data_IF_090323313237
#
_entry.id   IF_090323313237
#
_cell.length_a   1.000
_cell.length_b   1.000
_cell.length_c   1.000
_cell.angle_alpha   90.00
_cell.angle_beta   90.00
_cell.angle_gamma   90.00
#
_symmetry.space_group_name_H-M   'P 1'
#
loop_
_entity.id
_entity.type
_entity.pdbx_description
1 polymer ?
#
# COMPACT_ATOMS: atom_id res chain seq x y z
N UNK A 1 -29.54 71.88 -7.46
CA UNK A 1 -28.13 71.44 -7.10
C UNK A 1 -28.06 70.15 -5.54
N UNK A 2 -28.57 68.83 -6.53
CA UNK A 2 -28.01 68.14 -6.26
C UNK A 2 -28.61 67.48 -4.85
N UNK A 3 -29.09 65.95 -4.95
CA UNK A 3 -28.88 64.44 -5.79
C UNK A 3 -28.19 63.67 -4.92
N UNK A 4 -28.47 62.97 -3.74
CA UNK A 4 -28.07 62.41 -3.08
C UNK A 4 -28.44 60.63 -2.93
N UNK A 5 -28.63 60.05 -4.37
CA UNK A 5 -28.50 58.80 -4.29
C UNK A 5 -27.66 57.83 -3.59
N UNK A 6 -28.67 56.85 -2.71
CA UNK A 6 -28.36 56.00 -1.95
C UNK A 6 -27.24 54.89 -2.72
N UNK A 7 -26.18 54.69 -2.93
CA UNK A 7 -25.59 53.59 -4.09
C UNK A 7 -25.65 52.37 -2.64
N UNK A 8 -27.08 51.40 -2.66
CA UNK A 8 -27.21 50.07 -2.02
C UNK A 8 -25.97 49.13 -2.76
N UNK A 9 -24.93 48.90 -2.09
CA UNK A 9 -23.61 47.99 -2.29
C UNK A 9 -24.40 46.38 -2.54
N UNK A 10 -24.89 46.37 -3.69
CA UNK A 10 -25.41 44.76 -3.62
C UNK A 10 -23.64 43.99 -3.71
N UNK A 11 -23.81 43.82 -2.29
CA UNK A 11 -22.60 42.58 -2.03
C UNK A 11 -23.11 41.01 -2.30
N UNK A 12 -22.47 40.40 -4.13
CA UNK A 12 -22.59 39.58 -3.99
C UNK A 12 -21.52 38.80 -3.61
N UNK A 13 -22.05 38.16 -2.33
CA UNK A 13 -21.45 37.20 -2.06
C UNK A 13 -20.84 35.59 -2.50
N UNK A 14 -20.33 35.95 -3.64
CA UNK A 14 -20.19 34.90 -4.19
C UNK A 14 -18.97 33.93 -2.69
N UNK A 15 -20.06 32.69 -2.55
CA UNK A 15 -19.61 31.91 -1.35
C UNK A 15 -18.86 31.08 -2.30
N UNK A 16 -17.49 31.72 -2.39
CA UNK A 16 -16.55 30.93 -2.59
C UNK A 16 -16.08 29.70 -1.78
N UNK A 17 -16.68 28.41 -2.11
CA UNK A 17 -16.29 27.42 -1.62
C UNK A 17 -14.51 27.36 -1.60
N UNK A 18 -13.72 27.72 -0.44
CA UNK A 18 -12.31 27.28 -0.84
C UNK A 18 -11.63 26.30 -1.67
N UNK A 19 -11.31 25.98 -2.58
CA UNK A 19 -10.92 24.75 -3.15
C UNK A 19 -11.26 23.27 -2.15
N UNK A 20 -11.27 22.44 -1.92
CA UNK A 20 -11.35 21.83 -0.83
C UNK A 20 -9.80 21.07 -1.46
N UNK A 21 -9.28 21.23 -0.51
CA UNK A 21 -7.79 20.70 -0.62
C UNK A 21 -7.46 19.06 -1.00
N UNK A 22 -7.08 18.12 -2.39
CA UNK A 22 -7.14 17.45 -2.48
C UNK A 22 -5.97 16.56 -1.34
N UNK A 23 -6.97 15.15 -0.48
CA UNK A 23 -5.89 14.18 0.55
C UNK A 23 -5.39 13.21 -0.49
N UNK A 24 -3.89 13.41 -0.25
CA UNK A 24 -2.95 12.54 -0.85
C UNK A 24 -3.32 11.06 -0.57
N UNK A 25 -3.74 10.19 -0.42
CA UNK A 25 -3.71 9.14 0.14
C UNK A 25 -3.01 7.82 -0.42
N UNK A 26 -2.79 6.75 -0.17
CA UNK A 26 -1.86 5.84 -0.36
C UNK A 26 -2.78 4.25 0.27
N UNK A 27 -2.62 3.20 -0.43
CA UNK A 27 -3.29 2.03 0.58
C UNK A 27 -2.86 1.74 1.36
N UNK A 28 -1.05 2.27 2.03
CA UNK A 28 -1.02 1.30 2.98
C UNK A 28 -1.77 2.94 4.08
N UNK A 29 -1.52 3.91 3.93
CA UNK A 29 -2.16 4.98 4.61
C UNK A 29 -3.41 4.77 5.06
N UNK A 30 -4.12 4.48 4.30
CA UNK A 30 -5.92 4.11 4.33
C UNK A 30 -5.83 3.07 5.31
N UNK A 31 -5.08 1.88 5.43
CA UNK A 31 -5.07 0.72 5.84
C UNK A 31 -4.60 1.25 7.20
N UNK A 32 -3.30 1.73 7.27
CA UNK A 32 -2.96 1.80 9.03
C UNK A 32 -3.94 3.12 9.68
N UNK A 33 -4.69 3.95 9.06
CA UNK A 33 -5.62 4.85 9.27
C UNK A 33 -6.81 3.84 10.01
N UNK A 34 -7.11 3.08 9.28
CA UNK A 34 -8.56 2.08 9.55
C UNK A 34 -8.04 0.86 10.51
N UNK A 35 -6.88 0.45 10.53
CA UNK A 35 -6.36 -0.48 11.41
C UNK A 35 -6.37 0.15 13.17
N UNK A 36 -5.62 1.10 12.86
CA UNK A 36 -5.42 1.51 14.37
C UNK A 36 -5.28 3.16 14.01
N UNK A 37 -6.28 4.13 13.83
CA UNK A 37 -6.01 5.86 14.34
C UNK A 37 -4.84 6.07 14.65
N UNK A 38 -4.54 5.83 15.98
CA UNK A 38 -3.06 6.39 16.41
C UNK A 38 -2.05 5.86 16.13
N UNK A 39 -1.99 4.59 15.27
CA UNK A 39 -0.59 4.25 14.98
C UNK A 39 -0.01 5.00 13.13
N UNK A 40 -1.08 5.97 12.70
CA UNK A 40 -1.14 6.41 11.66
C UNK A 40 -1.03 7.86 11.88
N UNK A 41 -0.75 8.25 13.37
CA UNK A 41 -0.71 9.58 13.65
C UNK A 41 0.59 9.88 13.97
N UNK A 42 1.24 8.54 14.69
CA UNK A 42 2.42 8.39 15.09
C UNK A 42 3.26 8.34 13.69
N UNK A 43 3.20 7.34 12.59
CA UNK A 43 3.53 7.61 11.92
C UNK A 43 4.13 8.42 10.56
N UNK A 44 2.90 9.01 10.70
CA UNK A 44 3.02 10.18 9.23
C UNK A 44 2.51 11.47 9.61
N UNK A 45 2.16 11.92 10.92
CA UNK A 45 1.53 12.92 11.73
C UNK A 45 2.88 13.84 12.42
N UNK A 46 3.20 12.67 13.38
CA UNK A 46 4.00 13.30 14.62
C UNK A 46 5.89 13.56 13.95
N UNK A 47 6.06 14.67 14.71
CA UNK A 47 7.86 15.12 14.24
C UNK A 47 8.06 15.58 15.61
N UNK A 48 9.40 15.15 15.42
CA UNK A 48 10.37 13.83 15.10
C UNK A 48 9.49 12.66 15.29
N UNK A 49 9.41 12.11 14.65
CA UNK A 49 9.19 10.34 14.34
C UNK A 49 9.27 9.70 15.94
N UNK A 50 8.38 8.80 16.54
CA UNK A 50 8.47 8.86 17.45
C UNK A 50 9.26 7.43 17.53
N UNK A 51 9.36 6.77 18.49
CA UNK A 51 10.74 5.46 18.55
C UNK A 51 9.58 4.02 18.29
N UNK A 52 10.13 3.78 17.08
CA UNK A 52 9.91 2.45 16.79
C UNK A 52 10.67 1.28 17.13
N UNK A 53 10.04 0.03 17.18
CA UNK A 53 11.11 -1.21 16.84
C UNK A 53 12.23 -1.15 15.72
N UNK A 54 12.64 -2.25 15.83
CA UNK A 54 13.35 -2.32 14.98
C UNK A 54 12.92 -3.09 13.79
N UNK A 55 13.79 -3.90 12.73
CA UNK A 55 13.37 -4.57 11.31
C UNK A 55 12.57 -5.97 12.07
N UNK A 56 11.62 -5.91 10.95
CA UNK A 56 10.58 -7.15 11.33
C UNK A 56 11.42 -8.10 10.09
N UNK A 57 11.95 -9.58 10.65
CA UNK A 57 12.41 -10.79 9.76
C UNK A 57 11.27 -10.85 8.67
N UNK A 58 10.33 -10.53 8.48
CA UNK A 58 8.93 -10.99 7.44
C UNK A 58 9.10 -9.93 6.40
N UNK A 59 9.29 -8.78 7.30
CA UNK A 59 8.96 -7.90 6.77
C UNK A 59 10.36 -7.53 5.55
N UNK A 60 11.84 -8.14 6.00
CA UNK A 60 13.39 -7.94 5.03
C UNK A 60 13.01 -8.88 4.48
N UNK A 61 11.78 -9.63 4.53
CA UNK A 61 12.52 -11.16 3.57
C UNK A 61 11.26 -10.66 2.40
N UNK A 62 10.17 -9.96 2.75
CA UNK A 62 9.62 -9.71 1.39
C UNK A 62 10.17 -8.99 0.58
N UNK A 63 10.97 -7.96 1.53
CA UNK A 63 11.53 -6.55 0.54
C UNK A 63 12.39 -7.62 -0.40
N UNK A 64 13.47 -8.29 0.29
CA UNK A 64 14.29 -8.76 -0.20
C UNK A 64 13.47 -9.73 -1.85
N UNK A 65 13.08 -10.51 -1.68
CA UNK A 65 12.06 -11.10 -2.41
C UNK A 65 11.34 -10.25 -3.80
N UNK A 66 10.76 -9.09 -3.39
CA UNK A 66 10.27 -7.86 -4.14
C UNK A 66 11.27 -7.43 -4.94
N UNK A 67 12.97 -7.15 -4.42
CA UNK A 67 13.85 -6.25 -5.17
C UNK A 67 14.38 -7.58 -6.13
N UNK A 68 14.39 -8.93 -5.68
CA UNK A 68 15.12 -10.16 -6.67
C UNK A 68 14.23 -10.14 -7.57
N UNK A 69 13.13 -10.40 -7.85
CA UNK A 69 12.37 -10.44 -8.61
C UNK A 69 12.34 -8.78 -9.44
N UNK A 70 11.89 -7.60 -9.04
CA UNK A 70 12.48 -6.75 -10.13
C UNK A 70 13.43 -6.81 -10.50
N UNK A 71 14.66 -6.85 -10.20
CA UNK A 71 15.79 -6.85 -10.78
C UNK A 71 16.33 -7.77 -11.97
N UNK A 72 15.36 -9.04 -11.40
CA UNK A 72 14.59 -10.21 -12.80
C UNK A 72 14.57 -9.46 -13.56
N UNK A 73 13.34 -8.82 -13.80
CA UNK A 73 12.47 -8.50 -14.66
C UNK A 73 12.96 -6.92 -15.40
N UNK A 74 13.94 -6.17 -15.09
CA UNK A 74 15.00 -5.24 -15.51
C UNK A 74 16.01 -5.89 -16.46
N UNK A 75 16.25 -7.05 -16.38
CA UNK A 75 17.08 -8.03 -17.27
C UNK A 75 16.53 -8.20 -18.43
N UNK A 76 17.17 -8.20 -19.83
CA UNK A 76 16.87 -8.75 -20.99
C UNK A 76 16.35 -10.54 -20.67
N UNK A 77 15.17 -10.72 -21.15
CA UNK A 77 13.92 -12.09 -21.55
C UNK A 77 15.43 -13.28 -21.13
N UNK A 78 16.09 -13.21 -22.24
CA UNK A 78 17.22 -14.06 -22.31
C UNK A 78 17.66 -14.70 -20.71
N UNK A 79 18.40 -13.76 -20.11
CA UNK A 79 19.13 -13.85 -18.67
C UNK A 79 17.77 -14.69 -17.68
N UNK A 80 16.45 -14.21 -17.87
CA UNK A 80 15.68 -14.13 -16.68
C UNK A 80 15.23 -16.05 -16.19
N UNK A 81 16.30 -16.58 -15.92
CA UNK A 81 16.59 -17.97 -15.57
C UNK A 81 16.38 -17.80 -14.09
N UNK A 82 16.05 -19.39 -13.19
CA UNK A 82 16.02 -19.63 -12.32
C UNK A 82 17.53 -19.19 -11.27
N UNK A 83 18.41 -19.80 -12.44
CA UNK A 83 19.86 -19.49 -11.26
C UNK A 83 19.96 -18.28 -11.10
N UNK A 84 19.59 -17.17 -12.04
CA UNK A 84 19.93 -15.89 -11.77
C UNK A 84 18.83 -15.29 -10.99
N UNK A 85 17.41 -15.59 -10.69
CA UNK A 85 16.97 -15.57 -9.78
C UNK A 85 17.53 -15.35 -8.46
N UNK A 86 17.86 -16.93 -8.49
CA UNK A 86 18.81 -17.60 -7.31
C UNK A 86 19.82 -16.34 -6.49
N UNK A 87 20.37 -16.18 -7.67
CA UNK A 87 21.64 -15.55 -7.41
C UNK A 87 21.36 -13.43 -7.10
N UNK A 88 20.20 -13.61 -7.75
CA UNK A 88 19.64 -11.55 -7.40
C UNK A 88 18.91 -12.17 -5.68
N UNK A 89 18.33 -13.37 -5.23
CA UNK A 89 18.03 -13.00 -3.80
C UNK A 89 19.15 -13.03 -3.09
N UNK A 90 20.37 -13.69 -3.57
CA UNK A 90 21.92 -13.62 -2.85
C UNK A 90 22.50 -12.39 -2.58
N UNK A 91 22.04 -11.65 -3.88
CA UNK A 91 22.68 -10.16 -4.11
C UNK A 91 21.97 -8.96 -3.27
N UNK A 92 20.86 -9.50 -2.59
CA UNK A 92 20.00 -8.76 -2.35
C UNK A 92 19.96 -8.98 -0.65
N UNK A 93 20.22 -9.89 -0.13
CA UNK A 93 19.84 -10.47 0.89
C UNK A 93 20.60 -9.21 2.26
N UNK A 94 19.30 -9.50 3.22
CA UNK A 94 19.90 -8.71 4.90
C UNK A 94 19.03 -9.79 5.88
N UNK A 95 20.12 -9.75 6.91
CA UNK A 95 19.86 -10.45 8.05
C UNK A 95 19.11 -9.71 8.85
N UNK A 96 18.34 -8.61 8.53
CA UNK A 96 17.74 -7.65 9.79
C UNK A 96 16.19 -8.15 9.93
N UNK A 97 16.79 -8.70 11.52
CA UNK A 97 15.59 -8.87 12.27
C UNK A 97 15.17 -10.61 12.61
N UNK A 98 16.41 -11.15 11.81
CA UNK A 98 16.47 -12.33 12.21
C UNK A 98 16.67 -12.79 13.34
N UNK A 99 16.62 -14.00 13.88
CA UNK A 99 17.33 -14.32 15.01
C UNK A 99 18.64 -14.57 15.02
N UNK A 100 18.96 -15.14 14.33
CA UNK A 100 20.44 -15.86 14.54
C UNK A 100 20.93 -16.28 12.86
N UNK A 101 21.69 -16.02 12.40
CA UNK A 101 22.61 -16.27 11.12
C UNK A 101 22.12 -17.35 10.59
N UNK A 102 21.88 -18.78 11.60
CA UNK A 102 21.18 -20.03 11.03
C UNK A 102 19.82 -19.78 10.54
N UNK A 103 18.80 -18.95 11.21
CA UNK A 103 17.79 -18.99 10.74
C UNK A 103 17.65 -17.62 9.39
N UNK A 104 18.51 -17.34 9.58
CA UNK A 104 18.82 -15.97 7.99
C UNK A 104 19.11 -17.08 7.14
N UNK A 105 20.01 -18.18 7.32
CA UNK A 105 20.40 -18.80 6.23
C UNK A 105 19.36 -19.55 5.54
N UNK A 106 18.53 -20.09 6.29
CA UNK A 106 17.48 -21.01 5.90
C UNK A 106 16.74 -20.05 5.40
N UNK A 107 15.71 -18.51 6.20
CA UNK A 107 15.38 -18.27 5.25
C UNK A 107 16.07 -18.09 3.59
N UNK A 108 16.66 -17.76 3.71
CA UNK A 108 17.22 -17.05 2.01
C UNK A 108 17.65 -18.68 1.38
N UNK A 109 17.84 -19.56 2.04
CA UNK A 109 17.58 -21.05 0.93
C UNK A 109 16.10 -21.20 0.59
N UNK A 110 14.95 -20.77 1.30
CA UNK A 110 13.78 -20.81 0.87
C UNK A 110 13.66 -19.48 -0.32
N UNK A 111 14.22 -18.40 0.67
CA UNK A 111 13.60 -17.40 -1.00
C UNK A 111 14.20 -17.38 -2.15
N UNK A 112 15.28 -18.23 -2.34
CA UNK A 112 15.94 -18.84 -3.45
C UNK A 112 15.19 -19.78 -4.19
N UNK A 113 14.96 -20.60 -3.41
CA UNK A 113 13.63 -21.82 -3.94
C UNK A 113 12.61 -20.97 -4.62
N UNK A 114 11.93 -20.40 -3.64
CA UNK A 114 10.32 -19.29 -4.48
C UNK A 114 10.57 -18.48 -5.61
N UNK A 115 11.88 -17.95 -5.52
CA UNK A 115 11.72 -17.01 -7.20
C UNK A 115 12.43 -18.21 -8.07
N UNK A 116 12.83 -18.94 -7.25
CA UNK A 116 14.06 -20.42 -9.01
C UNK A 116 12.19 -20.94 -8.95
N UNK A 117 11.44 -21.61 -8.69
CA UNK A 117 10.27 -21.74 -9.03
C UNK A 117 9.16 -21.44 -9.48
N UNK A 118 9.38 -19.91 -9.23
CA UNK A 118 8.20 -18.43 -9.90
C UNK A 118 8.90 -18.86 -11.33
N UNK A 119 9.86 -18.57 -11.38
CA UNK A 119 10.32 -18.19 -13.13
C UNK A 119 10.13 -19.58 -13.52
N UNK A 120 10.39 -20.92 -13.42
CA UNK A 120 10.26 -21.63 -13.79
C UNK A 120 8.62 -22.13 -13.86
N UNK A 121 7.96 -21.87 -13.58
CA UNK A 121 6.59 -22.09 -13.27
C UNK A 121 5.88 -21.54 -14.15
N UNK A 122 6.22 -19.93 -13.98
CA UNK A 122 5.81 -18.58 -15.17
C UNK A 122 6.09 -18.44 -16.07
N UNK A 123 5.73 -17.75 -16.82
CA UNK A 123 6.02 -16.78 -18.43
C UNK A 123 6.57 -15.43 -17.77
N UNK A 124 7.90 -15.46 -17.70
CA UNK A 124 8.66 -14.20 -17.76
C UNK A 124 8.91 -13.53 -18.49
N UNK A 125 9.08 -14.13 -20.01
CA UNK A 125 9.28 -13.66 -21.08
C UNK A 125 9.17 -12.33 -21.75
N UNK A 126 7.65 -11.80 -21.05
CA UNK A 126 6.53 -10.77 -21.19
C UNK A 126 7.97 -9.79 -20.18
N UNK A 127 7.85 -8.21 -21.07
CA UNK A 127 8.09 -7.30 -20.57
C UNK A 127 7.07 -6.24 -19.94
N UNK A 128 7.55 -6.67 -18.05
CA UNK A 128 6.15 -5.45 -17.85
C UNK A 128 6.44 -4.33 -18.03
N UNK A 129 4.74 -3.56 -18.15
CA UNK A 129 5.48 -2.27 -18.48
C UNK A 129 5.58 -0.85 -17.33
N UNK A 130 5.40 -1.86 -16.18
CA UNK A 130 6.01 -0.96 -15.12
C UNK A 130 6.70 -2.14 -13.56
N UNK A 131 7.71 -1.60 -13.45
CA UNK A 131 8.04 -2.42 -12.30
C UNK A 131 8.32 -1.98 -11.14
N UNK A 132 8.01 -1.56 -9.54
CA UNK A 132 8.12 -1.03 -9.00
C UNK A 132 7.45 0.58 -9.21
N UNK A 133 6.83 0.69 -10.08
CA UNK A 133 6.17 2.23 -10.80
C UNK A 133 4.97 2.52 -9.96
N UNK A 134 5.73 4.14 -9.36
CA UNK A 134 4.61 4.84 -9.20
C UNK A 134 4.01 5.42 -10.03
N UNK A 135 2.42 5.19 -9.55
CA UNK A 135 1.03 5.46 -10.15
C UNK A 135 -0.05 6.75 -9.50
N UNK A 136 -0.54 7.07 -9.88
CA UNK A 136 -1.19 8.25 -9.41
C UNK A 136 -2.33 8.77 -9.91
N UNK A 137 -3.85 8.92 -9.64
CA UNK A 137 -4.80 9.32 -9.99
C UNK A 137 -5.74 10.18 -8.79
N UNK A 138 -6.02 11.52 -9.71
CA UNK A 138 -7.15 12.09 -8.98
C UNK A 138 -8.52 11.34 -9.05
N UNK A 139 -9.42 11.04 -7.84
CA UNK A 139 -10.37 10.48 -8.03
C UNK A 139 -11.52 11.06 -7.52
N UNK A 140 -12.85 10.50 -7.88
CA UNK A 140 -14.05 11.30 -6.73
C UNK A 140 -15.03 10.72 -7.67
N UNK A 141 -16.04 9.96 -6.67
CA UNK A 141 -16.93 9.07 -6.52
C UNK A 141 -18.43 9.39 -6.58
N UNK A 142 -18.61 10.52 -6.49
CA UNK A 142 -20.09 11.70 -6.53
C UNK A 142 -20.10 12.13 -8.03
N UNK A 143 -19.07 12.52 -8.94
CA UNK A 143 -18.89 12.85 -9.57
C UNK A 143 -19.06 14.51 -9.43
N UNK A 144 -17.92 15.10 -10.24
CA UNK A 144 -17.78 16.28 -10.16
C UNK A 144 -15.80 16.41 -9.80
N UNK A 145 -15.51 17.26 -9.50
CA UNK A 145 -14.02 18.00 -9.21
C UNK A 145 -13.77 16.70 -8.36
N UNK A 146 -12.53 16.23 -7.88
CA UNK A 146 -11.09 15.00 -7.34
C UNK A 146 -11.62 15.78 -5.70
N UNK A 147 -11.92 14.27 -5.02
CA UNK A 147 -11.80 14.77 -3.63
C UNK A 147 -10.13 14.54 -2.89
N UNK A 148 -10.16 13.18 -3.76
CA UNK A 148 -8.45 12.85 -3.43
C UNK A 148 -7.61 12.46 -4.11
N UNK A 149 -6.37 12.13 -4.34
CA UNK A 149 -5.32 11.39 -4.98
C UNK A 149 -5.21 10.17 -4.59
N UNK A 150 -5.19 9.29 -5.57
CA UNK A 150 -4.80 8.02 -4.87
C UNK A 150 -3.71 7.79 -5.18
N UNK A 151 -2.32 7.47 -5.27
CA UNK A 151 -1.00 6.82 -5.23
C UNK A 151 -0.26 6.17 -4.33
N UNK A 152 1.29 5.68 -5.23
CA UNK A 152 1.73 4.59 -4.36
C UNK A 152 2.57 3.96 -5.85
N UNK A 153 3.28 2.46 -5.05
CA UNK A 153 4.19 2.35 -5.84
C UNK A 153 3.17 0.49 -6.32
N UNK A 154 3.08 0.50 -7.54
CA UNK A 154 2.93 -1.15 -7.99
C UNK A 154 4.17 -1.99 -8.20
N UNK A 155 3.84 -2.99 -7.62
CA UNK A 155 5.11 -3.93 -7.59
C UNK A 155 5.72 -4.51 -9.27
N UNK A 156 4.27 -4.74 -9.87
CA UNK A 156 5.03 -5.18 -11.13
C UNK A 156 3.19 -4.82 -12.19
N UNK A 157 3.05 -4.21 -13.17
CA UNK A 157 2.18 -3.41 -13.91
C UNK A 157 2.62 -4.69 -15.58
N UNK A 158 1.68 -5.44 -15.84
CA UNK A 158 2.09 -6.36 -17.43
C UNK A 158 1.14 -5.60 -17.65
N UNK A 159 1.34 -6.09 -19.28
CA UNK A 159 0.19 -5.55 -20.15
C UNK A 159 -0.22 -7.03 -21.31
N UNK A 160 -1.16 -7.39 -21.20
CA UNK A 160 -1.74 -8.73 -21.76
C UNK A 160 -3.42 -8.15 -22.44
N UNK A 161 -3.65 -8.70 -24.03
CA UNK A 161 -4.34 -8.53 -24.30
C UNK A 161 -5.09 -6.99 -24.47
N UNK A 162 -4.14 -6.15 -24.45
CA UNK A 162 -4.56 -4.66 -24.70
C UNK A 162 -4.59 -3.79 -23.46
N UNK A 163 -5.31 -4.76 -22.45
CA UNK A 163 -4.86 -4.07 -20.95
C UNK A 163 -4.39 -4.67 -20.07
N UNK A 164 -4.44 -3.51 -18.84
CA UNK A 164 -3.25 -3.37 -17.76
C UNK A 164 -3.41 -4.69 -16.71
N UNK A 165 -2.72 -5.18 -16.46
CA UNK A 165 -2.64 -6.24 -15.12
C UNK A 165 -1.87 -5.64 -14.11
N UNK A 166 -2.46 -5.72 -12.69
CA UNK A 166 -1.84 -5.29 -11.90
C UNK A 166 -0.92 -6.61 -11.16
N UNK A 167 0.01 -6.33 -10.78
CA UNK A 167 0.77 -7.91 -10.09
C UNK A 167 1.27 -7.03 -8.51
N UNK A 168 0.73 -8.13 -7.58
CA UNK A 168 1.39 -8.04 -6.20
C UNK A 168 2.08 -9.29 -5.80
N UNK A 169 3.16 -8.95 -5.43
CA UNK A 169 3.70 -10.58 -4.68
C UNK A 169 3.28 -10.45 -2.99
N UNK A 170 3.63 -11.71 -2.91
CA UNK A 170 3.50 -11.92 -1.20
C UNK A 170 4.21 -13.10 -1.11
N UNK A 171 4.97 -13.04 0.20
CA UNK A 171 5.84 -13.52 0.69
C UNK A 171 5.39 -14.28 2.01
N UNK A 172 3.73 -14.17 2.37
CA UNK A 172 3.03 -14.48 3.85
C UNK A 172 2.98 -15.49 3.76
N UNK A 173 2.46 -16.03 5.19
CA UNK A 173 2.08 -17.50 5.85
C UNK A 173 0.99 -18.14 4.64
N UNK A 174 -0.26 -17.50 4.26
CA UNK A 174 -1.24 -18.21 3.42
C UNK A 174 -1.62 -17.51 2.36
N UNK A 175 -1.80 -18.62 1.45
CA UNK A 175 -1.74 -18.49 -0.12
C UNK A 175 -3.18 -17.76 -0.04
N UNK A 176 -3.22 -16.59 -1.00
CA UNK A 176 -4.51 -15.75 -1.13
C UNK A 176 -5.23 -16.50 -1.97
N UNK A 177 -6.70 -16.38 -2.05
CA UNK A 177 -7.72 -17.22 -3.32
C UNK A 177 -8.10 -15.47 -4.13
N UNK A 178 -9.51 -15.82 -4.75
CA UNK A 178 -9.68 -15.14 -5.94
C UNK A 178 -10.59 -13.91 -4.58
N UNK A 179 -11.10 -14.61 -3.64
CA UNK A 179 -12.11 -13.45 -2.82
C UNK A 179 -10.82 -12.50 -2.28
N UNK A 180 -9.65 -12.84 -1.73
CA UNK A 180 -9.04 -11.82 -1.16
C UNK A 180 -8.38 -11.27 -2.24
N UNK A 181 -8.22 -11.42 -3.54
CA UNK A 181 -7.45 -10.80 -4.36
C UNK A 181 -8.74 -9.73 -4.84
N UNK A 182 -10.01 -10.20 -4.95
CA UNK A 182 -11.07 -9.36 -5.33
C UNK A 182 -11.38 -8.14 -4.32
N UNK A 183 -11.20 -8.19 -2.81
CA UNK A 183 -11.61 -7.93 -1.76
C UNK A 183 -10.59 -6.59 -1.84
N UNK A 184 -9.26 -6.97 -2.31
CA UNK A 184 -7.96 -5.84 -1.98
C UNK A 184 -8.45 -4.38 -2.80
N UNK A 185 -8.52 -3.57 -1.76
CA UNK A 185 -8.88 -2.01 -1.52
C UNK A 185 -7.46 -1.61 -2.68
N UNK A 186 -6.37 -2.18 -2.19
CA UNK A 186 -4.83 -2.06 -2.45
C UNK A 186 -4.90 -2.40 -3.81
N UNK A 187 -5.04 -3.74 -4.56
CA UNK A 187 -5.03 -3.66 -5.76
C UNK A 187 -6.08 -2.70 -6.95
N UNK A 188 -7.18 -2.42 -6.32
CA UNK A 188 -8.33 -1.74 -6.88
C UNK A 188 -8.05 0.14 -7.21
N UNK A 189 -7.31 0.07 -6.19
CA UNK A 189 -6.49 1.60 -6.01
C UNK A 189 -5.19 1.56 -6.75
N UNK A 190 -4.43 0.78 -7.30
CA UNK A 190 -3.43 0.43 -8.07
C UNK A 190 -4.01 0.72 -9.72
N UNK A 191 -5.30 -0.26 -9.94
CA UNK A 191 -5.71 -0.58 -11.03
C UNK A 191 -6.35 0.92 -11.85
N UNK A 192 -6.75 1.47 -11.14
CA UNK A 192 -7.66 3.04 -11.27
C UNK A 192 -6.07 3.86 -11.54
N UNK A 193 -5.62 3.95 -10.33
CA UNK A 193 -4.18 4.54 -10.99
C UNK A 193 -3.56 4.56 -11.94
N UNK A 194 -3.06 3.19 -12.31
CA UNK A 194 -2.34 2.68 -13.30
C UNK A 194 -3.44 3.04 -14.34
N UNK A 195 -4.62 2.44 -14.97
CA UNK A 195 -5.68 3.35 -15.92
C UNK A 195 -5.19 4.88 -16.46
N UNK A 196 -4.86 5.82 -15.17
CA UNK A 196 -4.65 7.10 -15.07
C UNK A 196 -3.35 7.02 -15.39
N UNK A 197 -2.33 6.81 -15.18
CA UNK A 197 -0.97 6.73 -15.18
C UNK A 197 -0.81 6.68 -16.62
N UNK A 198 -0.66 4.98 -17.28
CA UNK A 198 -0.33 4.81 -18.55
C UNK A 198 -1.09 4.75 -19.65
N UNK A 199 -2.96 5.21 -18.91
CA UNK A 199 -3.76 5.61 -20.23
C UNK A 199 -3.91 4.12 -21.15
N UNK A 200 -4.27 3.07 -20.37
CA UNK A 200 -4.47 1.85 -20.58
C UNK A 200 -5.16 0.99 -19.48
N UNK A 201 -6.64 0.28 -20.31
CA UNK A 201 -7.82 -0.01 -19.25
C UNK A 201 -6.50 -1.19 -18.09
N UNK A 202 -7.15 -0.89 -17.01
CA UNK A 202 -7.10 -1.89 -16.20
C UNK A 202 -8.10 -2.37 -15.50
N UNK A 203 -8.51 -3.71 -15.91
CA UNK A 203 -9.51 -4.26 -14.58
C UNK A 203 -9.01 -5.93 -14.25
N UNK A 204 -7.85 -5.87 -14.04
CA UNK A 204 -7.48 -7.74 -13.90
C UNK A 204 -6.41 -6.82 -12.83
N UNK A 205 -6.63 -7.83 -11.94
CA UNK A 205 -5.35 -7.84 -10.63
C UNK A 205 -5.18 -9.51 -9.97
N UNK A 206 -4.08 -9.53 -9.63
CA UNK A 206 -3.44 -10.74 -9.06
C UNK A 206 -2.49 -10.66 -7.91
N UNK A 207 -2.51 -11.20 -7.35
CA UNK A 207 -1.90 -11.71 -5.90
C UNK A 207 -0.79 -13.05 -6.25
N UNK A 208 0.36 -13.04 -6.91
CA UNK A 208 0.91 -13.98 -6.71
C UNK A 208 2.05 -14.38 -5.20
N UNK A 209 1.72 -15.53 -5.02
CA UNK A 209 2.17 -16.30 -3.78
C UNK A 209 3.23 -16.38 -3.66
N UNK A 210 4.57 -16.56 -3.95
CA UNK A 210 5.83 -17.15 -3.19
C UNK A 210 6.14 -18.34 -2.88
N UNK A 211 5.86 -18.66 -1.96
CA UNK A 211 6.02 -19.76 -0.91
C UNK A 211 4.92 -20.67 -1.17
N UNK A 212 3.72 -20.17 -2.10
CA UNK A 212 3.24 -21.51 -2.61
C UNK A 212 3.08 -21.65 -3.98
N UNK A 213 3.68 -21.00 -5.09
CA UNK A 213 3.15 -20.96 -6.22
C UNK A 213 1.93 -20.85 -6.81
N UNK A 214 1.13 -20.13 -6.24
CA UNK A 214 -0.85 -19.42 -5.99
C UNK A 214 0.01 -18.46 -6.68
N UNK A 215 -1.42 -18.22 -7.78
CA UNK A 215 -1.95 -16.90 -8.41
C UNK A 215 -3.53 -17.04 -7.75
N UNK A 216 -3.65 -16.04 -7.36
CA UNK A 216 -4.71 -15.44 -7.20
C UNK A 216 -4.99 -14.60 -7.82
N UNK A 217 -6.10 -14.57 -8.78
CA UNK A 217 -6.72 -13.47 -9.66
C UNK A 217 -7.98 -12.77 -9.82
N UNK A 218 -8.46 -11.43 -9.93
CA UNK A 218 -9.29 -10.90 -9.52
C UNK A 218 -10.02 -10.10 -11.20
N UNK A 219 -11.28 -9.88 -11.96
CA UNK A 219 -11.28 -8.86 -12.43
C UNK A 219 -12.49 -7.90 -11.85
N UNK A 220 -12.10 -6.97 -12.22
CA UNK A 220 -13.19 -5.55 -11.94
C UNK A 220 -13.69 -4.93 -13.00
N UNK A 221 -15.37 -4.77 -12.53
CA UNK A 221 -16.22 -4.71 -13.28
C UNK A 221 -16.19 -2.63 -13.06
N UNK A 222 -16.78 -1.68 -13.53
CA UNK A 222 -16.57 -0.78 -12.78
C UNK A 222 -17.30 -0.34 -11.70
N UNK A 223 -18.30 -0.39 -11.26
CA UNK A 223 -18.84 -0.75 -10.29
C UNK A 223 -17.95 -1.11 -8.93
N UNK A 224 -17.60 -2.27 -9.18
CA UNK A 224 -16.52 -2.79 -8.08
C UNK A 224 -15.73 -1.93 -7.84
N UNK A 225 -14.80 -1.30 -8.61
CA UNK A 225 -13.54 -0.43 -8.73
C UNK A 225 -14.57 0.94 -7.72
N UNK A 226 -15.42 1.57 -8.60
CA UNK A 226 -16.20 2.81 -7.88
C UNK A 226 -16.39 1.99 -6.37
N UNK A 227 -17.05 1.14 -6.07
CA UNK A 227 -16.70 1.14 -4.63
C UNK A 227 -15.92 0.64 -3.96
N UNK A 228 -14.84 0.14 -4.46
CA UNK A 228 -13.22 0.63 -3.19
C UNK A 228 -12.91 1.86 -3.47
N UNK A 229 -13.32 2.23 -4.13
CA UNK A 229 -12.99 4.19 -4.15
C UNK A 229 -13.89 4.96 -3.18
N UNK A 230 -15.24 4.73 -3.06
CA UNK A 230 -15.66 5.00 -1.87
C UNK A 230 -15.51 5.03 -0.92
N UNK A 231 -15.45 3.91 -0.11
CA UNK A 231 -15.19 3.53 0.88
C UNK A 231 -13.18 4.14 0.85
N UNK A 232 -12.39 4.02 -0.06
CA UNK A 232 -11.27 5.04 0.31
C UNK A 232 -11.52 6.54 0.68
N UNK A 233 -12.37 6.84 -0.17
CA UNK A 233 -12.91 8.60 -0.16
C UNK A 233 -13.94 8.59 1.05
N UNK A 234 -14.31 7.82 2.41
CA UNK A 234 -14.78 7.93 3.16
C UNK A 234 -13.40 8.00 4.43
N UNK A 235 -12.50 7.08 4.37
CA UNK A 235 -11.47 7.06 5.00
C UNK A 235 -10.31 7.83 4.86
N UNK A 236 -10.21 7.92 3.44
CA UNK A 236 -9.60 9.94 3.31
C UNK A 236 -10.53 11.19 4.06
N UNK A 237 -11.68 11.34 3.93
CA UNK A 237 -12.27 11.92 4.72
C UNK A 237 -12.46 12.12 6.22
N UNK A 238 -12.81 11.17 6.79
CA UNK A 238 -12.00 11.08 8.09
C UNK A 238 -10.58 10.91 8.34
N UNK A 239 -10.12 10.85 7.72
CA UNK A 239 -8.00 11.30 7.83
C UNK A 239 -8.27 12.35 7.93
N UNK A 240 -8.68 13.66 6.58
CA UNK A 240 -8.43 14.82 6.19
C UNK A 240 -9.21 15.31 7.69
N UNK A 241 -10.21 14.97 8.23
CA UNK A 241 -11.26 15.91 9.10
C UNK A 241 -10.48 15.37 10.64
N UNK A 242 -9.59 14.40 11.27
CA UNK A 242 -8.76 14.55 12.00
C UNK A 242 -7.31 15.47 12.05
N UNK A 243 -6.83 14.97 10.51
CA UNK A 243 -5.82 15.90 10.60
C UNK A 243 -6.29 17.09 10.91
N UNK A 244 -7.07 18.20 10.37
CA UNK A 244 -7.05 19.07 10.30
C UNK A 244 -7.66 20.05 11.72
N UNK A 245 -8.46 19.19 12.20
CA UNK A 245 -8.55 19.08 13.54
C UNK A 245 -7.48 19.13 14.42
N UNK A 246 -6.72 18.53 13.91
CA UNK A 246 -5.54 18.45 15.68
C UNK A 246 -4.33 19.64 14.79
N UNK A 247 -3.83 19.79 13.75
CA UNK A 247 -3.56 20.93 12.92
C UNK A 247 -4.24 22.81 13.58
N UNK A 248 -5.77 22.39 14.10
CA UNK A 248 -6.65 23.46 14.76
C UNK A 248 -6.63 23.17 16.27
N UNK A 249 -5.28 22.29 16.42
CA UNK A 249 -5.04 22.50 18.14
C UNK A 249 -6.26 21.74 18.84
N UNK A 250 -6.89 20.55 18.30
CA UNK A 250 -7.47 19.60 18.98
C UNK A 250 -6.56 18.27 19.10
N UNK A 251 -7.54 17.90 20.35
CA UNK A 251 -6.87 16.61 21.30
C UNK A 251 -6.16 15.47 20.83
N UNK A 252 -5.34 15.35 20.02
CA UNK A 252 -5.02 14.47 18.95
C UNK A 252 -4.89 12.67 19.91
N UNK A 253 -5.36 12.67 20.98
CA UNK A 253 -5.59 11.11 21.64
C UNK A 253 -7.30 11.18 21.53
N UNK A 254 -7.66 12.07 21.13
CA UNK A 254 -9.39 11.77 21.05
C UNK A 254 -9.59 11.74 19.49
N UNK A 255 -8.76 12.71 18.45
CA UNK A 255 -9.06 12.27 17.30
C UNK A 255 -7.92 11.03 16.60
N UNK A 256 -7.18 10.25 17.69
CA UNK A 256 -6.15 9.07 16.62
C UNK A 256 -6.49 8.15 18.12
N UNK A 257 -7.77 7.65 18.03
CA UNK A 257 -8.00 6.49 19.13
C UNK A 257 -6.76 5.61 19.03
N UNK A 258 -6.17 5.01 20.41
CA UNK A 258 -5.54 3.55 19.99
C UNK A 258 -6.55 2.65 19.77
N UNK A 259 -6.98 1.77 18.52
CA UNK A 259 -7.66 0.20 18.27
C UNK A 259 -6.92 -0.89 18.96
N UNK A 260 -6.65 -1.20 20.34
CA UNK A 260 -6.07 -2.61 20.79
C UNK A 260 -6.46 -3.93 20.45
N UNK A 261 -5.35 -4.30 19.42
CA UNK A 261 -6.13 -5.86 19.46
C UNK A 261 -4.88 -6.40 19.31
N UNK A 262 -4.54 -7.79 18.88
CA UNK A 262 -3.71 -9.22 18.33
C UNK A 262 -2.45 -8.25 17.92
N UNK A 263 -2.58 -7.33 17.20
CA UNK A 263 -1.83 -6.79 16.47
C UNK A 263 -0.94 -5.74 16.79
N UNK A 264 -1.14 -5.28 18.00
CA UNK A 264 -0.19 -4.78 18.97
C UNK A 264 1.05 -5.43 19.45
N UNK A 265 1.17 -6.77 19.42
CA UNK A 265 2.36 -7.67 19.54
C UNK A 265 3.27 -7.08 18.88
N UNK A 266 2.52 -6.62 17.52
CA UNK A 266 4.02 -6.92 16.18
C UNK A 266 3.63 -5.49 16.03
N UNK A 267 3.19 -4.11 16.43
CA UNK A 267 3.28 -2.99 15.88
C UNK A 267 4.41 -2.29 15.58
N UNK A 268 5.02 -1.37 15.21
CA UNK A 268 5.85 -0.62 14.72
C UNK A 268 6.19 0.29 15.76
N UNK A 269 5.24 0.73 16.72
CA UNK A 269 4.87 1.86 17.29
C UNK A 269 5.43 1.32 18.65
N UNK A 270 4.60 0.08 19.07
CA UNK A 270 4.86 -0.33 20.46
C UNK A 270 5.68 0.60 21.67
N UNK A 271 6.87 0.80 21.20
CA UNK A 271 7.56 1.45 22.26
C UNK A 271 7.10 2.87 22.47
N UNK A 272 6.34 3.68 21.82
CA UNK A 272 5.57 5.13 21.90
C UNK A 272 4.03 4.80 22.23
N UNK A 273 3.77 3.30 22.24
CA UNK A 273 2.49 3.48 22.70
C UNK A 273 1.83 2.71 23.89
N UNK A 274 1.49 3.14 25.07
CA UNK A 274 1.19 2.50 26.08
C UNK A 274 -0.17 1.64 25.77
N UNK A 275 -1.10 2.07 25.27
CA UNK A 275 -2.41 1.12 25.15
C UNK A 275 -2.38 -0.01 24.34
N UNK A 276 -1.10 0.02 23.16
CA UNK A 276 -0.76 -1.25 22.55
C UNK A 276 0.22 -2.05 23.47
N UNK A 277 1.11 -1.70 24.55
CA UNK A 277 1.86 -2.60 25.15
C UNK A 277 0.97 -2.82 25.69
N UNK A 278 -0.58 -2.91 26.85
CA UNK A 278 -0.97 -2.98 27.74
C UNK A 278 -1.88 -3.98 26.55
N UNK A 279 -2.29 -4.04 25.52
CA UNK A 279 -2.92 -5.08 24.62
C UNK A 279 -2.45 -6.38 24.76
N UNK A 280 -0.86 -6.33 24.42
CA UNK A 280 -0.69 -7.82 23.95
C UNK A 280 0.88 -7.59 24.12
N UNK A 281 1.48 -8.92 24.61
CA UNK A 281 2.65 -8.68 24.71
C UNK A 281 3.84 -8.69 23.63
N UNK A 282 4.73 -8.31 23.84
CA UNK A 282 5.79 -8.04 22.90
C UNK A 282 5.88 -9.44 21.88
N UNK A 283 5.59 -9.66 20.65
CA UNK A 283 6.40 -10.54 19.46
C UNK A 283 7.84 -10.34 19.34
N UNK A 284 8.51 -11.25 19.31
CA UNK A 284 9.92 -11.21 18.68
C UNK A 284 9.84 -10.94 17.31
N UNK A 285 10.77 -10.42 16.57
CA UNK A 285 11.27 -9.90 15.12
C UNK A 285 11.29 -11.15 14.49
N UNK A 286 11.54 -11.79 14.67
CA UNK A 286 10.67 -13.25 13.87
C UNK A 286 9.71 -14.11 14.16
N UNK A 287 8.99 -13.83 14.78
CA UNK A 287 7.93 -14.81 15.43
C UNK A 287 6.81 -14.51 14.16
N UNK A 288 6.91 -13.75 13.19
CA UNK A 288 5.83 -13.68 12.01
C UNK A 288 6.44 -14.56 10.61
N UNK A 289 7.78 -14.84 10.69
CA UNK A 289 7.82 -15.67 9.57
C UNK A 289 6.97 -16.64 9.05
N UNK A 290 6.87 -16.69 7.56
CA UNK A 290 5.99 -18.08 7.11
C UNK A 290 6.82 -19.43 7.38
N UNK A 291 6.01 -20.30 7.90
CA UNK A 291 6.84 -21.28 8.37
C UNK A 291 7.38 -21.98 7.01
#
# INVERSE_FOLDING_TARGET
>A
MEGGGVKEQLGFDFGVEQPQRLTKVSPARLSTFDDCPRRYRLAYLDRPTPQRTGPWAHSTLGAVVHNALRALFDLPVAKRTPQRAIALVAEHWKDAGFADDDQAARYRARAKGWVAEYVEDNDVSDDPVGLERWVSAPVSTTGGRPTMIIEGRADRIDQRGGELVIVDYKTGRRAPDEHEARASQALAMYAVAATRTLRMPCTKVELHHLPSGTIAAAEHTPETLKRHLERAEETAGDLRLAADTLDAGGDGDALFPARPDRRCAWCDFRPSCVAGQQAAPAAQPWDLLAP
#
